data_IF_403992045180
#
_entry.id   IF_403992045180
#
_cell.length_a   1.000
_cell.length_b   1.000
_cell.length_c   1.000
_cell.angle_alpha   90.00
_cell.angle_beta   90.00
_cell.angle_gamma   90.00
#
_symmetry.space_group_name_H-M   'P 1'
#
loop_
_entity.id
_entity.type
_entity.pdbx_description
1 polymer ?
#
# COMPACT_ATOMS: atom_id res chain seq x y z
N UNK A 1 27.27 26.40 -2.60
CA UNK A 1 26.07 26.17 -4.00
C UNK A 1 24.67 25.16 -2.96
N UNK A 2 23.82 25.81 -3.88
CA UNK A 2 22.44 25.05 -2.84
C UNK A 2 22.31 23.51 -4.13
N UNK A 3 23.25 23.17 -5.17
CA UNK A 3 23.07 21.71 -5.47
C UNK A 3 22.51 20.82 -4.04
N UNK A 4 23.32 20.57 -3.71
CA UNK A 4 22.80 19.81 -2.66
C UNK A 4 21.61 19.93 -1.93
N UNK A 5 20.88 20.80 -2.22
CA UNK A 5 19.62 21.01 -1.30
C UNK A 5 18.82 20.41 -2.28
N UNK A 6 19.24 20.27 -4.10
CA UNK A 6 17.85 20.11 -5.19
C UNK A 6 17.80 18.47 -5.23
N UNK A 7 19.48 17.83 -4.25
CA UNK A 7 19.35 16.62 -4.46
C UNK A 7 18.61 15.59 -3.26
N UNK A 8 18.79 16.59 -2.20
CA UNK A 8 17.84 16.26 -0.66
C UNK A 8 17.07 15.08 -0.95
N UNK A 9 17.38 13.77 -0.32
CA UNK A 9 16.50 13.23 0.10
C UNK A 9 15.36 13.30 1.53
N UNK A 10 14.29 13.55 1.27
CA UNK A 10 13.44 14.43 3.11
C UNK A 10 12.78 12.45 2.88
N UNK A 11 13.63 12.27 4.41
CA UNK A 11 13.34 11.10 4.51
C UNK A 11 13.38 11.29 6.57
N UNK A 12 12.28 10.46 7.43
CA UNK A 12 12.38 10.80 8.12
C UNK A 12 12.43 8.90 9.35
N UNK A 13 13.22 9.25 10.34
CA UNK A 13 12.87 8.18 10.91
C UNK A 13 11.82 7.75 12.08
N UNK A 14 11.19 6.63 11.88
CA UNK A 14 9.94 6.76 12.91
C UNK A 14 10.26 6.74 14.05
N UNK A 15 9.52 7.22 15.27
CA UNK A 15 10.19 7.67 16.87
C UNK A 15 8.99 7.64 17.55
N UNK A 16 9.04 7.92 18.83
CA UNK A 16 7.80 7.99 19.72
C UNK A 16 6.41 9.57 19.32
N UNK A 17 6.88 10.18 18.60
CA UNK A 17 6.57 11.04 18.19
C UNK A 17 5.70 10.88 16.82
N UNK A 18 6.04 9.88 16.07
CA UNK A 18 5.60 9.39 14.89
C UNK A 18 6.08 8.10 15.05
N UNK A 19 5.35 6.45 15.47
CA UNK A 19 5.53 5.46 15.76
C UNK A 19 4.92 4.87 14.40
N UNK A 20 5.74 3.92 13.85
CA UNK A 20 5.07 3.12 12.47
C UNK A 20 5.28 1.77 13.12
N UNK A 21 4.32 0.99 13.06
CA UNK A 21 4.43 -0.66 13.83
C UNK A 21 4.11 -1.81 12.35
N UNK A 22 4.87 -2.41 12.00
CA UNK A 22 4.40 -3.38 11.09
C UNK A 22 4.15 -4.66 11.54
N UNK A 23 2.98 -5.04 11.43
CA UNK A 23 2.84 -6.68 12.08
C UNK A 23 2.22 -7.83 11.43
N UNK A 24 2.26 -8.90 11.27
CA UNK A 24 1.68 -9.96 10.48
C UNK A 24 0.11 -9.53 10.93
N UNK A 25 -0.81 -9.21 9.88
CA UNK A 25 -2.36 -10.35 10.28
C UNK A 25 -2.62 -11.71 9.53
N UNK A 26 -3.16 -12.54 10.85
CA UNK A 26 -3.20 -13.62 10.10
C UNK A 26 -4.67 -13.87 9.79
N UNK A 27 -5.69 -12.68 9.40
CA UNK A 27 -7.10 -13.00 9.32
C UNK A 27 -6.99 -13.01 7.70
N UNK A 28 -8.44 -13.31 7.10
CA UNK A 28 -8.03 -13.76 5.77
C UNK A 28 -8.49 -11.87 5.59
N UNK A 29 -7.96 -11.72 4.35
CA UNK A 29 -8.54 -10.23 3.56
C UNK A 29 -9.10 -10.73 2.41
N UNK A 30 -9.70 -10.06 2.27
CA UNK A 30 -10.49 -9.57 0.25
C UNK A 30 -10.47 -8.45 0.08
N UNK A 31 -10.31 -8.49 -1.05
CA UNK A 31 -10.52 -6.73 -1.51
C UNK A 31 -11.24 -7.02 -3.10
N UNK A 32 -12.30 -6.28 -2.92
CA UNK A 32 -13.74 -6.43 -4.41
C UNK A 32 -13.74 -5.60 -5.06
N UNK A 33 -14.09 -5.45 -6.32
CA UNK A 33 -14.45 -4.93 -7.65
C UNK A 33 -15.04 -5.23 -8.43
N UNK A 34 -16.29 -4.57 -8.58
CA UNK A 34 -17.10 -4.84 -9.83
C UNK A 34 -17.50 -6.39 -9.43
N UNK A 35 -17.74 -7.18 -8.67
CA UNK A 35 -18.14 -8.28 -8.42
C UNK A 35 -16.70 -9.25 -8.32
N UNK A 36 -15.49 -8.65 -8.53
CA UNK A 36 -14.26 -9.68 -8.69
C UNK A 36 -13.35 -9.75 -7.53
N UNK A 37 -13.19 -10.63 -6.87
CA UNK A 37 -11.97 -10.48 -6.05
C UNK A 37 -10.53 -10.20 -6.62
N UNK A 38 -10.19 -9.14 -6.16
CA UNK A 38 -9.01 -8.51 -7.11
C UNK A 38 -7.52 -8.86 -5.86
N UNK A 39 -7.95 -9.20 -5.23
CA UNK A 39 -6.79 -9.45 -3.98
C UNK A 39 -7.34 -10.61 -3.00
N UNK A 40 -6.78 -11.63 -2.87
CA UNK A 40 -7.05 -12.51 -1.18
C UNK A 40 -6.10 -12.93 -0.73
N UNK A 41 -6.15 -13.07 0.79
CA UNK A 41 -4.10 -13.66 1.19
C UNK A 41 -4.98 -13.56 2.80
N UNK A 42 -4.17 -14.36 3.34
CA UNK A 42 -3.73 -14.65 5.23
C UNK A 42 -2.91 -14.26 5.38
N UNK A 43 -2.18 -13.28 4.84
CA UNK A 43 -0.50 -13.05 4.46
C UNK A 43 -0.34 -11.32 4.74
N UNK A 44 -1.49 -10.74 5.18
CA UNK A 44 -1.11 -9.50 5.26
C UNK A 44 -0.65 -8.76 5.71
N UNK A 45 0.19 -8.17 5.80
CA UNK A 45 0.97 -6.93 7.11
C UNK A 45 0.21 -5.86 7.16
N UNK A 46 0.03 -5.54 8.50
CA UNK A 46 -0.62 -4.40 8.77
C UNK A 46 -0.28 -3.50 9.47
N UNK A 47 0.23 -2.40 8.75
CA UNK A 47 0.81 -0.71 9.17
C UNK A 47 -0.23 0.06 10.13
N UNK A 48 0.89 0.35 11.25
CA UNK A 48 0.16 1.74 11.90
C UNK A 48 1.33 2.58 12.08
N UNK A 49 0.35 3.70 11.59
CA UNK A 49 1.19 5.29 11.69
C UNK A 49 0.61 6.15 12.41
N UNK A 50 1.22 5.95 13.28
CA UNK A 50 1.04 7.23 14.30
C UNK A 50 -0.91 6.90 14.81
N UNK A 51 -1.51 7.93 14.42
CA UNK A 51 -3.28 7.64 14.91
C UNK A 51 -3.72 7.53 13.55
N UNK A 52 -3.34 7.48 12.41
CA UNK A 52 -3.81 7.53 11.15
C UNK A 52 -4.45 5.72 11.35
N UNK A 53 -5.78 5.93 10.16
CA UNK A 53 -6.04 4.40 10.00
C UNK A 53 -5.21 3.32 9.83
N UNK A 54 -5.18 2.31 10.37
CA UNK A 54 -3.88 0.82 9.81
C UNK A 54 -4.12 0.60 8.67
N UNK A 55 -3.06 0.35 7.38
CA UNK A 55 -3.55 0.44 6.33
C UNK A 55 -2.90 -1.67 6.43
N UNK A 56 -3.93 -2.06 5.52
CA UNK A 56 -3.08 -3.41 5.02
C UNK A 56 -2.39 -3.65 3.78
N UNK A 57 -1.36 -3.93 3.80
CA UNK A 57 -0.47 -4.53 2.72
C UNK A 57 -0.26 -5.93 2.54
N UNK A 58 -0.34 -5.80 1.05
CA UNK A 58 -0.86 -7.64 0.63
C UNK A 58 0.40 -8.02 -0.47
N UNK A 59 0.56 -9.24 0.16
CA UNK A 59 1.74 -9.62 -0.63
C UNK A 59 0.91 -9.72 -1.82
N UNK A 60 2.25 -9.87 -2.92
CA UNK A 60 1.92 -9.03 -4.45
C UNK A 60 1.90 -10.63 -5.28
N UNK A 61 1.86 -12.00 -4.70
CA UNK A 61 1.81 -13.02 -5.15
C UNK A 61 0.37 -13.12 -4.64
N UNK A 62 -0.83 -12.16 -3.91
CA UNK A 62 -1.99 -12.92 -3.42
C UNK A 62 -2.84 -11.18 -4.18
N UNK A 63 -2.38 -10.76 -5.05
CA UNK A 63 -3.10 -9.69 -5.76
C UNK A 63 -2.81 -9.95 -7.18
N UNK A 64 -4.49 -9.92 -7.85
CA UNK A 64 -4.43 -9.88 -9.44
C UNK A 64 -3.98 -9.23 -10.40
N UNK A 65 -2.90 -8.76 -10.86
CA UNK A 65 -2.05 -8.06 -10.84
C UNK A 65 -2.11 -7.76 -12.55
N UNK A 66 -2.75 -8.71 -13.11
CA UNK A 66 -3.49 -8.91 -14.32
C UNK A 66 -4.79 -7.83 -14.35
N UNK A 67 -5.55 -7.04 -13.06
CA UNK A 67 -6.29 -6.24 -12.71
C UNK A 67 -6.03 -5.04 -12.97
N UNK A 68 -4.43 -4.66 -12.11
CA UNK A 68 -3.83 -3.69 -12.22
C UNK A 68 -2.81 -3.04 -13.16
N UNK A 69 -3.08 -2.05 -13.69
CA UNK A 69 -2.45 -1.18 -14.24
C UNK A 69 -1.50 -0.63 -13.67
N UNK A 70 -0.17 -0.08 -14.10
CA UNK A 70 0.67 0.98 -13.61
C UNK A 70 0.69 2.19 -14.54
N UNK A 71 0.65 3.08 -13.16
CA UNK A 71 0.52 4.49 -13.50
C UNK A 71 1.93 5.44 -13.76
N UNK A 72 1.56 6.70 -14.18
CA UNK A 72 2.93 7.73 -13.68
C UNK A 72 2.57 8.15 -12.63
N UNK A 73 1.64 8.20 -11.75
CA UNK A 73 1.32 8.95 -10.66
C UNK A 73 2.58 8.35 -9.17
N UNK A 74 3.16 9.17 -9.05
CA UNK A 74 4.21 8.86 -7.47
C UNK A 74 3.85 9.76 -6.84
N UNK A 75 3.72 9.36 -5.06
CA UNK A 75 3.45 9.68 -4.31
C UNK A 75 5.21 9.49 -3.19
N UNK A 76 5.21 10.87 -2.61
CA UNK A 76 6.71 10.46 -1.55
C UNK A 76 6.07 10.64 -0.14
N UNK A 77 6.11 9.54 0.85
CA UNK A 77 6.00 9.44 2.27
C UNK A 77 7.56 9.69 2.76
N UNK A 78 7.78 11.00 3.63
CA UNK A 78 9.19 10.67 4.34
C UNK A 78 9.45 9.63 5.16
N UNK A 79 8.38 9.05 5.31
CA UNK A 79 8.78 7.93 6.86
C UNK A 79 8.84 6.87 5.84
N UNK A 80 8.12 6.36 4.74
CA UNK A 80 8.37 5.25 3.98
C UNK A 80 8.92 4.81 2.19
N UNK A 81 8.88 6.33 1.64
CA UNK A 81 9.96 6.17 0.37
C UNK A 81 9.03 6.89 -0.80
N UNK A 82 9.18 5.94 -1.95
CA UNK A 82 8.17 6.15 -2.56
C UNK A 82 7.34 5.92 -3.54
N UNK A 83 6.16 5.77 -3.21
CA UNK A 83 4.39 5.10 -4.45
C UNK A 83 4.56 4.90 -5.58
N UNK A 84 4.54 4.25 -6.10
CA UNK A 84 4.28 3.64 -7.23
C UNK A 84 2.35 3.10 -7.15
N UNK A 85 1.82 3.69 -8.46
CA UNK A 85 0.18 3.80 -7.94
C UNK A 85 -0.06 2.86 -9.25
N UNK A 86 -1.58 2.20 -9.30
CA UNK A 86 -1.88 1.28 -10.27
C UNK A 86 -3.42 1.91 -9.82
N UNK A 87 -4.05 1.49 -11.40
CA UNK A 87 -5.21 1.86 -11.86
C UNK A 87 -6.19 0.22 -11.64
N UNK A 88 -7.02 0.20 -10.73
CA UNK A 88 -7.95 -0.94 -10.77
C UNK A 88 -8.60 -1.09 -11.77
N UNK A 89 -9.36 -2.06 -12.46
CA UNK A 89 -9.89 -3.16 -13.04
C UNK A 89 -10.71 -3.85 -12.39
N UNK A 90 -12.17 -3.93 -13.36
CA UNK A 90 -12.70 -5.18 -12.35
C UNK A 90 -14.30 -5.15 -12.23
N UNK A 91 -14.84 -6.15 -13.02
CA UNK A 91 -16.51 -5.84 -13.61
C UNK A 91 -16.65 -5.15 -14.18
N UNK A 92 -15.95 -3.97 -15.23
CA UNK A 92 -16.59 -3.28 -16.18
C UNK A 92 -16.45 -1.81 -15.50
N UNK A 93 -15.95 -2.12 -14.34
CA UNK A 93 -15.22 -0.74 -13.80
C UNK A 93 -13.69 -0.19 -13.67
N UNK A 94 -13.46 1.00 -13.48
CA UNK A 94 -11.93 1.15 -13.69
C UNK A 94 -12.11 2.19 -12.21
N UNK A 95 -10.76 2.19 -11.51
CA UNK A 95 -11.04 2.93 -10.82
C UNK A 95 -9.08 3.10 -10.55
N UNK A 96 -9.49 4.41 -11.15
CA UNK A 96 -7.85 5.30 -11.30
C UNK A 96 -7.35 5.06 -10.38
N UNK A 97 -5.54 5.17 -9.77
CA UNK A 97 -4.97 5.22 -8.78
C UNK A 97 -5.39 4.26 -7.83
N UNK A 98 -5.88 3.30 -7.45
CA UNK A 98 -7.23 2.93 -6.79
C UNK A 98 -5.69 2.15 -5.79
N UNK A 99 -4.97 1.68 -5.92
CA UNK A 99 -3.76 0.74 -5.33
C UNK A 99 -2.17 1.43 -5.64
N UNK A 100 -1.86 1.00 -4.50
CA UNK A 100 -0.27 1.69 -4.30
C UNK A 100 0.86 0.54 -3.64
N UNK A 101 2.29 0.87 -4.05
CA UNK A 101 2.72 0.00 -3.42
C UNK A 101 4.32 1.21 -3.20
N UNK A 102 5.24 0.37 -1.96
CA UNK A 102 6.47 0.95 -1.85
C UNK A 102 7.41 -0.17 -2.46
N UNK A 103 7.73 0.14 -3.96
CA UNK A 103 8.95 -1.11 -4.50
C UNK A 103 9.77 -0.84 -3.27
N UNK A 104 10.75 -0.24 -3.17
CA UNK A 104 11.58 0.28 -2.56
C UNK A 104 11.78 1.50 -1.27
N UNK A 105 11.36 0.81 0.00
CA UNK A 105 10.45 1.35 1.15
C UNK A 105 12.13 1.84 1.55
N UNK A 106 11.87 3.04 2.61
CA UNK A 106 12.97 2.66 3.53
C UNK A 106 13.26 2.30 4.51
N UNK A 107 14.78 1.80 4.64
CA UNK A 107 14.78 0.32 5.59
C UNK A 107 13.82 0.30 7.06
N UNK A 108 13.35 1.42 7.36
CA UNK A 108 13.07 1.47 8.56
C UNK A 108 11.31 0.70 8.36
N UNK A 109 10.99 0.54 7.45
CA UNK A 109 9.34 -0.05 7.09
C UNK A 109 9.93 -0.97 5.46
N UNK A 110 11.14 -1.71 5.48
CA UNK A 110 11.66 -2.66 4.68
C UNK A 110 10.48 -3.64 4.58
N UNK A 111 9.64 -4.30 5.90
CA UNK A 111 8.77 -5.50 5.48
C UNK A 111 7.47 -5.30 4.53
N UNK A 112 7.14 -3.80 3.83
CA UNK A 112 5.99 -3.67 3.26
C UNK A 112 7.01 -3.84 1.61
N UNK A 113 8.27 -4.26 1.80
CA UNK A 113 8.29 -3.61 0.25
C UNK A 113 7.56 -4.80 -1.04
N UNK A 114 7.55 -4.05 -2.07
CA UNK A 114 6.75 -4.97 -3.41
C UNK A 114 5.29 -5.52 -2.84
N UNK A 115 4.86 -5.02 -1.02
CA UNK A 115 3.63 -5.46 -1.08
C UNK A 115 2.34 -4.20 -1.57
N UNK A 116 1.38 -4.51 -1.69
CA UNK A 116 0.29 -3.62 -2.81
C UNK A 116 -1.25 -3.56 -1.58
N UNK A 117 -1.23 -2.19 -1.61
CA UNK A 117 -2.67 -1.46 -0.99
C UNK A 117 -2.98 -0.82 -1.50
N UNK A 118 -4.67 -1.23 -0.94
CA UNK A 118 -6.07 -0.11 -1.88
C UNK A 118 -6.41 1.00 -0.86
N UNK A 119 -6.84 1.83 -1.69
CA UNK A 119 -7.57 2.81 -0.87
C UNK A 119 -9.15 2.57 -0.93
N UNK A 120 -9.27 2.67 0.31
CA UNK A 120 -10.98 2.12 0.65
C UNK A 120 -11.88 2.60 -0.05
N UNK A 121 -11.91 3.86 -0.45
CA UNK A 121 -12.69 4.90 -1.00
C UNK A 121 -12.86 4.47 -2.40
N UNK A 122 -12.02 3.27 -2.93
CA UNK A 122 -11.43 3.81 -4.47
C UNK A 122 -12.27 1.96 -4.78
N UNK A 123 -12.11 1.36 -3.90
CA UNK A 123 -12.69 -0.51 -4.39
C UNK A 123 -14.13 -0.10 -3.45
N UNK A 124 -14.80 -1.77 -3.76
CA UNK A 124 -16.20 -1.75 -3.33
C UNK A 124 -16.21 -2.29 -2.07
N UNK A 125 -14.99 -3.29 -1.84
CA UNK A 125 -14.66 -3.26 -0.18
C UNK A 125 -13.22 -4.26 0.00
N UNK A 126 -12.84 -3.50 1.01
CA UNK A 126 -11.93 -4.19 1.71
C UNK A 126 -12.42 -5.24 2.84
N UNK A 127 -12.11 -6.54 3.06
CA UNK A 127 -13.35 -7.39 4.05
C UNK A 127 -11.86 -8.40 4.46
N UNK A 128 -12.07 -7.64 6.40
CA UNK A 128 -11.38 -8.85 6.99
C UNK A 128 -12.31 -10.21 7.51
N UNK A 129 -12.09 -11.26 7.24
CA UNK A 129 -12.94 -12.17 8.31
C UNK A 129 -11.95 -12.13 9.90
N UNK A 130 -12.41 -12.27 10.28
CA UNK A 130 -12.27 -12.52 12.03
C UNK A 130 -12.00 -13.97 12.41
N UNK A 131 -12.78 -14.33 11.92
CA UNK A 131 -12.79 -16.09 12.42
C UNK A 131 -13.66 -16.74 11.64
#
# INVERSE_FOLDING_TARGET
>A
LSLGHVLEIIMKEPGPDHPITITPNPHRIRVMLGGFIVAETTQALTLQEARLPPVLYIPRGDVRMDLLDATQHRTHCPYKGDAVHFTVSGGGLVRENAAWSYEEPFASVGGIAGHVAFYPNKVDAIEEFTA
#
